data_IF_227904330980
#
_entry.id   IF_227904330980
#
_cell.length_a   1.000
_cell.length_b   1.000
_cell.length_c   1.000
_cell.angle_alpha   90.00
_cell.angle_beta   90.00
_cell.angle_gamma   90.00
#
_symmetry.space_group_name_H-M   'P 1'
#
loop_
_entity.id
_entity.type
_entity.pdbx_description
1 polymer ?
#
# COMPACT_ATOMS: atom_id res chain seq x y z
N UNK A 1 -17.87 0.90 10.21
CA UNK A 1 -18.12 0.57 9.72
C UNK A 1 -17.65 -1.56 10.06
N UNK A 2 -18.72 -2.08 9.72
CA UNK A 2 -18.28 -3.48 10.35
C UNK A 2 -19.47 -3.80 11.46
N UNK A 3 -20.36 -5.06 11.60
CA UNK A 3 -21.18 -5.42 12.21
C UNK A 3 -20.48 -5.55 13.80
N UNK A 4 -21.35 -5.05 15.37
CA UNK A 4 -20.90 -5.26 16.52
C UNK A 4 -21.67 -6.46 16.99
N UNK A 5 -23.21 -6.34 16.30
CA UNK A 5 -23.77 -7.94 16.54
C UNK A 5 -23.27 -9.01 16.86
N UNK A 6 -22.72 -9.86 17.58
CA UNK A 6 -22.91 -10.98 18.14
C UNK A 6 -23.59 -12.39 17.80
N UNK A 7 -23.09 -13.32 17.08
CA UNK A 7 -24.28 -14.30 16.67
C UNK A 7 -23.37 -15.73 16.92
N UNK A 8 -24.13 -16.20 17.24
CA UNK A 8 -23.71 -18.06 17.59
C UNK A 8 -22.63 -18.59 16.35
N UNK A 9 -21.78 -19.13 16.77
CA UNK A 9 -20.79 -19.82 15.87
C UNK A 9 -21.78 -21.04 15.44
N UNK A 10 -21.85 -20.98 13.55
CA UNK A 10 -22.53 -22.09 12.93
C UNK A 10 -21.91 -23.33 13.61
N UNK A 11 -21.93 -24.47 13.51
CA UNK A 11 -21.97 -25.69 13.76
C UNK A 11 -20.60 -26.33 12.10
N UNK A 12 -21.10 -25.47 11.16
CA UNK A 12 -19.78 -25.93 10.01
C UNK A 12 -18.79 -24.58 10.02
N UNK A 13 -18.80 -24.08 11.26
CA UNK A 13 -17.30 -23.17 11.01
C UNK A 13 -16.40 -23.59 12.32
N UNK A 14 -15.15 -23.64 12.26
CA UNK A 14 -14.36 -23.98 13.72
C UNK A 14 -13.85 -22.45 13.06
N UNK A 15 -14.22 -21.90 14.76
CA UNK A 15 -14.33 -20.33 14.66
C UNK A 15 -12.83 -20.06 15.34
N UNK A 16 -12.32 -21.25 16.20
CA UNK A 16 -11.22 -21.19 16.81
C UNK A 16 -10.08 -21.31 15.94
N UNK A 17 -10.09 -22.02 14.91
CA UNK A 17 -8.61 -21.86 13.82
C UNK A 17 -8.80 -21.00 12.90
N UNK A 18 -10.26 -20.23 12.86
CA UNK A 18 -10.30 -19.23 11.78
C UNK A 18 -9.72 -17.61 12.65
N UNK A 19 -9.71 -17.41 14.01
CA UNK A 19 -8.81 -16.54 14.89
C UNK A 19 -7.61 -16.35 14.84
N UNK A 20 -7.18 -17.98 14.30
CA UNK A 20 -5.70 -17.91 14.67
C UNK A 20 -4.78 -17.21 15.56
N UNK A 21 -4.28 -16.81 15.56
CA UNK A 21 -3.47 -16.40 16.71
C UNK A 21 -3.94 -15.03 17.72
N UNK A 22 -5.03 -14.30 16.95
CA UNK A 22 -5.66 -13.35 16.80
C UNK A 22 -5.95 -13.24 18.07
N UNK A 23 -6.49 -11.99 18.99
CA UNK A 23 -7.28 -11.78 20.24
C UNK A 23 -8.55 -12.48 19.89
N UNK A 24 -9.24 -13.50 20.86
CA UNK A 24 -10.12 -13.50 21.09
C UNK A 24 -11.56 -12.55 20.92
N UNK A 25 -12.16 -12.42 19.87
CA UNK A 25 -13.49 -11.75 19.70
C UNK A 25 -14.61 -12.53 19.32
N UNK A 26 -15.94 -12.23 19.80
CA UNK A 26 -17.12 -12.99 19.83
C UNK A 26 -17.60 -12.71 17.81
N UNK A 27 -17.84 -13.87 17.52
CA UNK A 27 -18.35 -14.00 15.97
C UNK A 27 -19.50 -12.66 15.73
N UNK A 28 -19.18 -12.08 15.26
CA UNK A 28 -20.29 -11.03 13.93
C UNK A 28 -20.89 -11.67 12.84
N UNK A 29 -22.20 -11.12 12.01
CA UNK A 29 -22.34 -11.15 10.79
C UNK A 29 -21.27 -11.35 9.97
N UNK A 30 -20.62 -10.30 9.57
CA UNK A 30 -19.99 -9.94 8.70
C UNK A 30 -18.12 -10.35 9.20
N UNK A 31 -17.76 -10.81 10.28
CA UNK A 31 -16.98 -10.78 10.27
C UNK A 31 -15.53 -11.97 9.61
N UNK A 32 -16.33 -13.12 9.51
CA UNK A 32 -16.04 -14.15 8.86
C UNK A 32 -16.51 -14.28 7.19
N UNK A 33 -17.06 -13.26 6.88
CA UNK A 33 -17.96 -13.01 5.51
C UNK A 33 -16.65 -12.88 4.53
N UNK A 34 -17.39 -14.21 3.23
CA UNK A 34 -16.08 -14.21 2.15
C UNK A 34 -16.72 -13.99 1.01
N UNK A 35 -17.68 -12.74 1.11
CA UNK A 35 -18.33 -12.39 -0.75
C UNK A 35 -17.72 -10.99 -0.55
N UNK A 36 -16.90 -10.48 -0.22
CA UNK A 36 -16.21 -9.42 -1.00
C UNK A 36 -17.02 -8.22 -0.87
N UNK A 37 -18.00 -8.33 -0.12
CA UNK A 37 -18.99 -7.00 0.29
C UNK A 37 -18.77 -6.67 1.53
N UNK A 38 -17.94 -7.75 2.69
CA UNK A 38 -18.27 -7.33 3.95
C UNK A 38 -17.38 -7.86 4.26
N UNK A 39 -16.04 -7.14 3.74
CA UNK A 39 -14.80 -8.28 4.46
C UNK A 39 -14.18 -7.15 6.02
N UNK A 40 -15.02 -7.23 6.80
CA UNK A 40 -14.80 -7.04 8.45
C UNK A 40 -13.12 -7.47 8.36
N UNK A 41 -12.85 -8.53 8.49
CA UNK A 41 -11.61 -8.66 9.11
C UNK A 41 -10.55 -8.17 8.52
N UNK A 42 -10.99 -7.53 7.14
CA UNK A 42 -9.72 -6.86 6.36
C UNK A 42 -9.18 -5.25 6.88
N UNK A 43 -10.49 -5.24 7.55
CA UNK A 43 -10.50 -3.79 8.66
C UNK A 43 -10.50 -3.90 9.62
N UNK A 44 -10.10 -5.08 10.49
CA UNK A 44 -9.82 -5.33 11.90
C UNK A 44 -7.98 -5.50 11.87
N UNK A 45 -7.47 -4.74 12.57
CA UNK A 45 -5.99 -4.41 12.83
C UNK A 45 -5.58 -5.85 13.43
N UNK A 46 -6.12 -6.52 13.72
CA UNK A 46 -6.02 -7.56 14.53
C UNK A 46 -5.58 -8.67 13.25
N UNK A 47 -6.02 -8.43 12.30
CA UNK A 47 -5.95 -9.37 10.88
C UNK A 47 -4.99 -8.31 10.02
N UNK A 48 -5.41 -7.30 9.57
CA UNK A 48 -4.92 -6.47 8.65
C UNK A 48 -5.26 -5.35 8.43
N UNK A 49 -4.29 -4.58 8.40
CA UNK A 49 -4.79 -2.90 8.29
C UNK A 49 -4.75 -2.11 7.00
N UNK A 50 -6.49 -3.29 6.27
CA UNK A 50 -7.18 -2.29 5.76
C UNK A 50 -6.67 -1.77 4.34
N UNK A 51 -7.06 -0.57 4.02
CA UNK A 51 -6.49 -0.14 2.75
C UNK A 51 -5.16 0.52 2.79
N UNK A 52 -4.36 1.05 3.72
CA UNK A 52 -2.88 1.38 3.83
C UNK A 52 -1.71 0.50 3.59
N UNK A 53 -2.09 -0.79 3.77
CA UNK A 53 -1.40 -1.90 3.31
C UNK A 53 -1.91 -3.06 2.81
N UNK A 54 -3.42 -2.83 2.40
CA UNK A 54 -3.55 -4.50 1.37
C UNK A 54 -3.60 -3.73 0.23
N UNK A 55 -3.94 -2.03 -0.21
CA UNK A 55 -3.69 -1.24 -1.56
C UNK A 55 -3.19 -0.61 -1.44
N UNK A 56 -2.05 0.17 -0.69
CA UNK A 56 -0.88 1.21 -0.59
C UNK A 56 -0.04 0.40 -0.55
N UNK A 57 0.24 -0.65 -0.46
CA UNK A 57 1.58 -1.88 -0.64
C UNK A 57 1.91 -1.73 -2.23
N UNK A 58 1.12 -1.36 -2.59
CA UNK A 58 1.50 -1.46 -4.33
C UNK A 58 1.95 -0.74 -4.83
N UNK A 59 1.35 0.92 -4.77
CA UNK A 59 2.36 2.49 -4.85
C UNK A 59 3.21 2.18 -3.79
N UNK A 60 3.66 1.67 -2.74
CA UNK A 60 4.90 1.56 -2.00
C UNK A 60 5.77 0.53 -2.81
N UNK A 61 5.45 -1.19 -3.18
CA UNK A 61 6.50 -1.26 -4.16
C UNK A 61 7.12 -0.78 -5.28
N UNK A 62 6.19 0.32 -6.24
CA UNK A 62 6.36 0.76 -7.40
C UNK A 62 7.55 1.67 -6.66
N UNK A 63 7.45 2.32 -5.60
CA UNK A 63 8.78 3.12 -5.07
C UNK A 63 10.10 2.55 -4.73
N UNK A 64 9.77 1.50 -4.04
CA UNK A 64 10.74 0.57 -3.53
C UNK A 64 11.87 0.08 -4.89
N UNK A 65 11.11 -0.63 -5.75
CA UNK A 65 11.40 -0.55 -7.33
C UNK A 65 12.19 0.34 -7.96
N UNK A 66 11.55 1.62 -8.11
CA UNK A 66 12.27 2.95 -8.37
C UNK A 66 13.75 3.40 -7.58
N UNK A 67 13.68 3.27 -6.04
CA UNK A 67 14.74 4.08 -5.61
C UNK A 67 15.24 2.83 -4.48
N UNK A 68 14.77 1.59 -5.15
CA UNK A 68 16.05 0.35 -4.54
C UNK A 68 16.29 0.46 -3.19
N UNK A 69 18.02 0.69 -3.00
CA UNK A 69 18.34 0.78 -1.70
C UNK A 69 18.05 2.06 -1.31
N UNK A 70 18.22 3.03 -2.03
CA UNK A 70 17.73 4.35 -0.93
C UNK A 70 16.91 4.45 -0.32
N UNK A 71 15.95 3.67 -0.46
CA UNK A 71 14.79 3.81 0.51
C UNK A 71 15.31 2.25 1.64
N UNK A 72 16.20 1.80 1.73
CA UNK A 72 15.78 0.93 3.22
C UNK A 72 17.31 1.60 4.53
N UNK A 73 16.69 0.92 4.97
CA UNK A 73 18.13 0.97 6.74
C UNK A 73 17.19 2.35 6.90
N UNK A 74 17.49 2.71 7.99
CA UNK A 74 16.88 3.83 8.91
C UNK A 74 16.09 4.70 8.30
N UNK A 75 14.75 5.20 8.78
CA UNK A 75 13.62 5.98 8.49
C UNK A 75 13.21 6.46 9.19
N UNK A 76 12.23 8.19 9.49
CA UNK A 76 11.93 8.59 10.08
C UNK A 76 10.66 8.90 9.34
N UNK A 77 9.80 8.64 10.34
CA UNK A 77 8.05 8.32 9.54
C UNK A 77 7.29 9.68 10.49
N UNK A 78 6.21 10.49 9.94
CA UNK A 78 5.81 11.09 10.70
C UNK A 78 4.69 11.57 9.55
N UNK A 79 3.05 11.93 10.44
CA UNK A 79 2.12 11.78 9.74
C UNK A 79 0.33 11.80 10.57
N UNK A 80 -0.54 11.94 9.87
CA UNK A 80 -1.70 11.60 10.31
C UNK A 80 -2.53 10.91 9.27
N UNK A 81 -3.71 10.45 10.28
CA UNK A 81 -4.89 9.58 9.65
C UNK A 81 -5.96 9.48 10.07
N UNK A 82 -6.83 8.99 9.70
CA UNK A 82 -8.24 9.45 9.63
C UNK A 82 -8.50 7.40 10.00
N UNK A 83 -9.32 7.32 10.95
CA UNK A 83 -10.14 6.28 11.62
C UNK A 83 -11.59 6.06 12.00
N UNK A 84 -12.27 5.14 11.65
CA UNK A 84 -13.56 4.67 12.03
C UNK A 84 -13.47 5.04 13.96
N UNK A 85 -14.82 5.98 14.05
CA UNK A 85 -15.25 5.72 15.52
C UNK A 85 -15.96 4.99 16.15
N UNK A 86 -16.99 4.36 15.18
CA UNK A 86 -17.75 3.35 15.17
C UNK A 86 -17.33 2.01 14.54
N UNK A 87 -18.55 0.94 15.31
CA UNK A 87 -18.01 -0.20 14.25
C UNK A 87 -17.14 -1.45 14.77
N UNK A 88 -17.16 -2.46 14.33
CA UNK A 88 -15.89 -3.82 14.29
C UNK A 88 -14.35 -3.21 13.24
N UNK A 89 -14.28 -2.06 12.49
CA UNK A 89 -13.28 -1.50 11.90
C UNK A 89 -12.84 -0.32 12.11
N UNK A 90 -11.49 -0.95 12.65
CA UNK A 90 -10.56 0.17 12.96
C UNK A 90 -9.49 0.47 12.19
N UNK A 91 -9.42 0.18 11.20
CA UNK A 91 -7.65 0.83 10.13
C UNK A 91 -8.01 1.85 9.57
N UNK A 92 -6.65 2.44 9.24
CA UNK A 92 -6.78 3.90 8.95
C UNK A 92 -8.08 4.15 7.60
N UNK A 93 -8.61 5.02 7.50
CA UNK A 93 -9.58 5.39 6.09
C UNK A 93 -9.08 6.58 5.28
N UNK A 94 -8.00 6.76 5.83
CA UNK A 94 -7.59 8.15 4.84
C UNK A 94 -5.98 8.18 5.82
N UNK A 95 -5.00 8.47 5.28
CA UNK A 95 -3.76 9.02 6.06
C UNK A 95 -2.87 10.17 5.23
N UNK A 96 -2.06 10.89 5.31
CA UNK A 96 -1.15 11.62 4.88
C UNK A 96 -0.02 11.31 5.79
N UNK A 97 1.53 11.11 5.05
CA UNK A 97 2.27 10.19 6.00
C UNK A 97 3.86 10.72 5.18
N UNK A 98 5.15 11.28 5.66
CA UNK A 98 6.21 11.23 5.09
C UNK A 98 7.04 10.77 6.36
N UNK A 99 7.92 10.34 5.13
CA UNK A 99 8.83 9.55 5.35
C UNK A 99 10.11 10.34 4.93
N UNK A 100 11.34 9.88 5.95
CA UNK A 100 12.60 10.30 5.79
C UNK A 100 13.76 9.29 5.90
N UNK A 101 14.32 8.74 4.92
CA UNK A 101 15.52 7.81 4.53
C UNK A 101 16.92 8.57 5.06
N UNK A 102 17.48 7.62 6.04
CA UNK A 102 19.10 7.90 5.90
C UNK A 102 19.57 8.47 4.67
N UNK A 103 19.65 8.16 3.55
CA UNK A 103 20.25 8.58 2.11
C UNK A 103 19.87 9.69 1.72
N UNK A 104 18.84 10.44 2.29
CA UNK A 104 18.37 11.49 2.22
C UNK A 104 16.86 11.46 1.14
N UNK A 105 16.34 10.47 0.69
CA UNK A 105 15.33 10.31 -0.02
C UNK A 105 13.59 10.33 1.46
N UNK A 106 13.00 10.92 -0.05
CA UNK A 106 11.90 11.35 1.25
C UNK A 106 10.56 11.05 0.10
N UNK A 107 9.60 10.24 1.17
CA UNK A 107 8.70 9.75 0.62
C UNK A 107 7.44 10.44 0.88
N UNK A 108 6.34 11.10 0.63
CA UNK A 108 4.96 11.47 0.89
C UNK A 108 3.91 10.23 0.52
N UNK A 109 3.46 9.52 1.20
CA UNK A 109 2.51 8.29 1.22
C UNK A 109 1.18 8.87 1.43
N UNK A 110 0.30 8.71 0.37
CA UNK A 110 -1.51 9.26 0.94
C UNK A 110 -2.00 8.56 0.20
N UNK A 111 -3.19 8.36 1.07
CA UNK A 111 -4.35 8.01 0.90
C UNK A 111 -5.47 8.46 1.58
N UNK A 112 -6.85 8.88 0.49
CA UNK A 112 -7.85 9.51 0.58
C UNK A 112 -8.97 8.53 1.37
N UNK A 113 -9.57 8.99 1.84
CA UNK A 113 -11.02 8.72 2.44
C UNK A 113 -12.05 8.02 1.76
N UNK A 114 -12.03 6.83 1.48
CA UNK A 114 -13.59 6.31 0.83
C UNK A 114 -12.45 5.66 -0.60
N UNK A 115 -11.54 5.21 -0.35
CA UNK A 115 -10.31 4.46 -1.51
C UNK A 115 -11.16 4.49 -3.09
N UNK A 116 -11.34 6.18 -3.22
CA UNK A 116 -11.31 6.08 -4.92
C UNK A 116 -12.40 5.61 -5.91
N UNK A 117 -13.22 4.79 -5.08
CA UNK A 117 -13.74 3.55 -6.08
C UNK A 117 -15.49 4.32 -5.41
N UNK A 118 -15.72 4.55 -4.08
CA UNK A 118 -16.76 5.06 -3.70
C UNK A 118 -17.19 6.90 -3.68
N UNK A 119 -17.70 6.99 -5.22
CA UNK A 119 -18.29 8.25 -5.56
C UNK A 119 -17.98 9.36 -5.16
N UNK A 120 -17.17 10.60 -5.27
CA UNK A 120 -16.99 11.74 -5.20
C UNK A 120 -16.89 11.87 -3.45
N UNK A 121 -15.39 12.32 -3.40
CA UNK A 121 -15.26 12.61 -1.63
C UNK A 121 -16.13 13.77 -1.72
N UNK A 122 -17.04 13.84 -0.04
CA UNK A 122 -18.03 14.63 0.56
C UNK A 122 -17.21 15.72 0.76
N UNK A 123 -16.93 16.78 -0.18
CA UNK A 123 -16.66 17.49 -0.02
C UNK A 123 -14.98 18.08 0.43
N UNK A 124 -14.11 17.08 1.02
CA UNK A 124 -12.91 17.38 1.19
C UNK A 124 -11.56 17.25 0.34
N UNK A 125 -11.52 18.13 -0.25
CA UNK A 125 -10.10 17.76 -0.93
C UNK A 125 -9.16 17.11 0.09
N UNK A 126 -8.78 15.94 -0.97
CA UNK A 126 -7.31 15.19 0.23
C UNK A 126 -5.93 16.59 0.00
N UNK A 127 -5.29 16.54 0.61
CA UNK A 127 -4.07 16.82 0.48
C UNK A 127 -3.53 16.44 -0.41
N UNK A 128 -1.96 17.45 -0.49
CA UNK A 128 -1.84 17.66 -2.12
C UNK A 128 -2.95 17.56 -3.33
N UNK A 129 -4.02 17.36 -3.51
CA UNK A 129 -5.10 16.68 -4.31
C UNK A 129 -4.52 18.03 -5.90
N UNK A 130 -4.76 18.75 -5.71
CA UNK A 130 -4.96 20.34 -6.45
C UNK A 130 -3.61 20.63 -6.69
N UNK A 131 -2.20 20.36 -6.09
CA UNK A 131 -1.36 20.53 -6.73
C UNK A 131 -0.44 19.12 -7.40
N UNK A 132 -0.72 17.89 -6.94
CA UNK A 132 -0.63 17.13 -7.55
C UNK A 132 -0.68 16.93 -9.65
N UNK A 133 -2.79 17.37 -9.43
CA UNK A 133 -3.13 17.01 -10.14
C UNK A 133 -3.02 18.48 -11.33
N UNK A 134 -2.14 19.66 -10.94
CA UNK A 134 -1.30 20.01 -11.54
C UNK A 134 -0.45 19.88 -11.97
N UNK A 135 0.41 19.32 -11.33
CA UNK A 135 1.94 18.48 -11.73
C UNK A 135 2.23 17.22 -12.73
N UNK A 136 0.89 16.28 -12.18
CA UNK A 136 0.74 14.81 -12.92
C UNK A 136 -0.04 15.09 -14.03
N UNK A 137 -1.01 15.86 -14.32
CA UNK A 137 -1.75 15.55 -14.54
C UNK A 137 -3.47 14.89 -13.93
N UNK A 138 -4.30 14.05 -14.59
CA UNK A 138 -5.37 13.68 -13.96
C UNK A 138 -4.96 12.22 -13.50
N UNK A 139 -4.56 12.43 -11.99
CA UNK A 139 -4.33 11.63 -11.57
C UNK A 139 -5.03 9.95 -11.58
N UNK A 140 -4.62 8.92 -11.60
CA UNK A 140 -5.46 7.39 -11.17
C UNK A 140 -5.23 7.57 -9.75
N UNK A 141 -5.96 5.99 -9.78
CA UNK A 141 -6.46 5.59 -8.17
C UNK A 141 -5.59 5.59 -7.86
N UNK A 142 -4.57 5.05 -8.22
CA UNK A 142 -3.32 4.68 -7.37
C UNK A 142 -1.70 5.54 -8.41
N UNK A 143 -0.90 5.16 -8.14
CA UNK A 143 1.04 5.67 -8.63
C UNK A 143 1.44 5.99 -7.83
N UNK A 144 2.92 6.05 -8.09
CA UNK A 144 3.80 6.64 -7.61
C UNK A 144 4.88 7.59 -8.56
N UNK A 145 5.28 8.91 -7.78
CA UNK A 145 6.04 9.93 -8.49
C UNK A 145 7.64 9.72 -8.12
N UNK A 146 8.58 9.80 -9.08
CA UNK A 146 9.53 10.08 -8.84
C UNK A 146 9.97 11.30 -9.09
N UNK A 147 10.44 12.14 -8.31
CA UNK A 147 10.89 13.26 -8.67
C UNK A 147 12.37 13.75 -8.26
N UNK A 148 13.37 14.00 -8.80
CA UNK A 148 15.01 14.61 -9.15
C UNK A 148 14.74 16.04 -9.71
N UNK A 149 16.42 16.35 -9.60
CA UNK A 149 16.77 17.20 -10.39
C UNK A 149 16.86 17.89 -12.03
N UNK A 150 16.54 16.41 -12.68
CA UNK A 150 16.45 16.53 -14.06
C UNK A 150 14.83 16.19 -14.53
N UNK A 151 14.15 16.33 -13.70
CA UNK A 151 12.73 16.48 -13.93
C UNK A 151 11.72 14.88 -12.84
N UNK A 152 10.81 14.41 -13.45
CA UNK A 152 9.90 13.71 -12.90
C UNK A 152 9.39 12.23 -13.43
N UNK A 153 8.90 11.17 -13.14
CA UNK A 153 8.47 10.15 -13.90
C UNK A 153 7.36 9.79 -12.96
N UNK A 154 6.20 9.79 -13.35
CA UNK A 154 5.11 9.19 -12.92
C UNK A 154 4.73 7.68 -13.50
N UNK A 155 4.70 6.51 -12.31
CA UNK A 155 4.47 5.39 -12.72
C UNK A 155 3.21 4.84 -12.19
N UNK A 156 2.58 4.19 -12.92
CA UNK A 156 1.39 3.84 -12.45
C UNK A 156 1.03 2.27 -13.84
N UNK A 157 -0.10 1.54 -13.23
CA UNK A 157 -0.19 0.30 -14.19
C UNK A 157 -0.55 0.43 -15.77
N UNK A 158 0.57 0.01 -16.12
CA UNK A 158 1.02 0.06 -17.87
C UNK A 158 1.18 1.90 -18.30
N UNK A 159 0.90 2.46 -17.22
CA UNK A 159 1.34 3.71 -17.46
C UNK A 159 2.36 4.72 -17.24
N UNK A 160 3.16 4.93 -18.01
CA UNK A 160 4.62 6.12 -17.75
C UNK A 160 4.00 7.61 -18.28
N UNK A 161 4.43 8.48 -17.35
CA UNK A 161 4.15 9.86 -17.60
C UNK A 161 5.66 10.67 -17.40
N UNK A 162 6.39 11.56 -17.86
CA UNK A 162 7.54 12.19 -17.49
C UNK A 162 7.42 13.34 -18.17
N UNK A 163 8.13 14.70 -17.10
CA UNK A 163 8.78 15.94 -17.29
C UNK A 163 9.63 16.17 -17.13
N UNK A 164 10.94 16.18 -18.03
CA UNK A 164 10.54 16.34 -19.81
C UNK A 164 10.26 15.01 -20.22
N UNK A 165 9.38 15.06 -21.28
CA UNK A 165 9.03 13.42 -22.01
C UNK A 165 10.12 12.94 -22.53
N UNK A 166 11.49 13.46 -22.98
CA UNK A 166 12.74 13.26 -23.53
C UNK A 166 12.84 11.75 -22.25
N UNK A 167 12.39 11.83 -20.89
CA UNK A 167 12.75 11.06 -20.03
C UNK A 167 12.51 9.21 -20.67
N UNK A 168 11.72 9.18 -21.64
CA UNK A 168 10.91 8.29 -21.60
C UNK A 168 11.86 7.47 -23.38
N UNK A 169 12.53 8.09 -23.75
CA UNK A 169 13.24 7.66 -24.65
C UNK A 169 14.79 7.40 -24.25
N UNK A 170 15.53 7.48 -23.08
CA UNK A 170 16.22 7.28 -22.45
C UNK A 170 16.43 5.41 -22.60
N UNK A 171 17.45 4.81 -23.45
CA UNK A 171 18.38 3.62 -23.81
C UNK A 171 18.21 2.90 -22.19
N UNK A 172 17.62 1.89 -21.70
CA UNK A 172 17.35 1.72 -20.70
C UNK A 172 18.40 0.63 -20.50
N UNK A 173 18.76 0.11 -20.98
CA UNK A 173 19.70 -1.35 -21.17
C UNK A 173 21.63 -0.25 -21.08
N UNK A 174 21.42 0.85 -20.97
CA UNK A 174 22.68 1.47 -20.86
C UNK A 174 22.56 2.02 -19.47
N UNK A 175 21.65 2.14 -18.34
CA UNK A 175 21.74 2.29 -17.36
C UNK A 175 22.03 1.74 -16.22
N UNK A 176 23.09 2.34 -15.40
CA UNK A 176 23.48 1.59 -14.26
C UNK A 176 22.99 0.52 -13.47
N UNK A 177 21.29 0.60 -13.09
CA UNK A 177 20.74 0.28 -12.30
C UNK A 177 19.90 -0.69 -13.68
N UNK A 178 20.19 -1.71 -13.42
CA UNK A 178 18.88 -3.45 -14.30
C UNK A 178 18.56 -3.86 -13.85
N UNK A 179 17.00 -3.36 -13.78
CA UNK A 179 15.91 -4.43 -12.67
C UNK A 179 15.88 -5.75 -13.82
N UNK A 180 15.26 -6.81 -12.99
CA UNK A 180 15.08 -8.16 -13.57
C UNK A 180 13.56 -7.85 -14.29
N UNK A 181 14.20 -8.51 -15.62
CA UNK A 181 12.62 -8.48 -15.93
C UNK A 181 12.13 -9.77 -16.15
N UNK A 182 10.80 -9.80 -15.81
CA UNK A 182 9.97 -11.15 -15.60
C UNK A 182 8.56 -11.08 -17.04
N UNK A 183 8.30 -11.99 -17.85
CA UNK A 183 7.05 -11.69 -18.71
C UNK A 183 6.31 -12.41 -18.23
N UNK A 184 6.79 -13.09 -17.38
CA UNK A 184 5.38 -14.71 -16.36
C UNK A 184 5.89 -14.88 -15.17
N UNK A 185 4.77 -14.16 -14.37
CA UNK A 185 5.55 -14.41 -13.27
C UNK A 185 5.61 -15.75 -12.73
N UNK A 186 4.12 -16.80 -12.42
CA UNK A 186 4.74 -18.04 -12.42
C UNK A 186 5.42 -18.60 -12.96
N UNK A 187 5.94 -18.60 -13.84
CA UNK A 187 7.01 -19.23 -14.69
C UNK A 187 8.49 -18.49 -13.92
N UNK A 188 8.45 -17.45 -13.55
CA UNK A 188 9.75 -17.03 -12.70
C UNK A 188 10.15 -17.34 -11.27
N UNK A 189 9.03 -17.56 -10.65
CA UNK A 189 8.69 -18.59 -9.31
C UNK A 189 9.09 -20.18 -9.51
N UNK A 190 8.58 -20.28 -10.49
CA UNK A 190 8.95 -21.93 -10.44
C UNK A 190 10.47 -22.36 -11.25
N UNK A 191 10.75 -21.40 -12.11
CA UNK A 191 12.44 -21.17 -12.31
C UNK A 191 13.64 -20.47 -10.86
N UNK A 192 12.65 -19.70 -10.14
CA UNK A 192 14.01 -19.26 -8.83
C UNK A 192 13.79 -20.52 -7.82
N UNK A 193 12.42 -21.44 -7.74
CA UNK A 193 12.54 -22.54 -7.03
C UNK A 193 13.65 -23.95 -7.63
N UNK A 194 14.40 -24.11 -8.87
CA UNK A 194 14.59 -24.56 -9.44
C UNK A 194 16.61 -24.10 -9.22
N UNK A 195 16.23 -23.00 -9.74
CA UNK A 195 17.57 -22.27 -10.02
C UNK A 195 18.07 -22.09 -8.49
N UNK A 196 17.40 -21.98 -7.29
CA UNK A 196 18.05 -21.08 -5.92
C UNK A 196 18.01 -19.81 -6.16
N UNK A 197 17.77 -18.89 -6.98
CA UNK A 197 17.74 -17.49 -7.54
C UNK A 197 16.47 -16.87 -7.07
N UNK A 198 17.33 -15.43 -6.53
CA UNK A 198 15.80 -14.84 -6.20
C UNK A 198 14.54 -14.64 -7.19
N UNK A 199 13.30 -14.44 -7.12
CA UNK A 199 12.24 -14.36 -8.14
C UNK A 199 12.05 -12.70 -8.40
N UNK A 200 11.35 -12.21 -9.16
CA UNK A 200 11.77 -11.12 -9.22
C UNK A 200 10.74 -10.20 -7.94
N UNK A 201 9.93 -10.92 -7.47
CA UNK A 201 8.75 -11.03 -6.52
C UNK A 201 9.54 -11.02 -4.97
N UNK A 202 10.98 -10.22 -4.77
CA UNK A 202 11.32 -11.37 -3.58
C UNK A 202 10.79 -10.61 -2.04
N UNK A 203 10.77 -11.89 -0.96
CA UNK A 203 9.99 -11.85 -0.13
C UNK A 203 10.71 -10.74 0.84
N UNK A 204 11.56 -10.41 0.99
CA UNK A 204 12.49 -9.22 1.84
C UNK A 204 11.59 -7.77 0.98
N UNK A 205 11.83 -7.29 -0.10
CA UNK A 205 11.23 -6.46 -0.64
C UNK A 205 9.76 -6.23 -0.44
N UNK A 206 8.69 -7.72 -0.01
CA UNK A 206 7.59 -7.63 0.49
C UNK A 206 7.59 -7.27 1.81
N UNK A 207 8.43 -7.82 2.35
CA UNK A 207 8.53 -7.23 3.84
C UNK A 207 8.67 -5.92 4.10
N UNK A 208 9.87 -5.82 3.36
CA UNK A 208 10.01 -4.46 4.01
C UNK A 208 8.94 -3.21 3.27
N UNK A 209 8.25 -3.55 2.55
CA UNK A 209 6.87 -2.85 1.74
C UNK A 209 6.20 -2.47 2.55
N UNK A 210 5.68 -3.73 3.25
CA UNK A 210 4.60 -4.24 3.95
C UNK A 210 5.07 -3.48 5.59
N UNK A 211 6.44 -3.26 6.15
CA UNK A 211 7.13 -2.94 7.65
C UNK A 211 6.94 -0.77 7.26
N UNK A 212 7.22 -0.54 6.03
CA UNK A 212 6.67 1.14 5.55
C UNK A 212 5.38 1.17 6.31
N UNK A 213 4.58 1.00 5.26
CA UNK A 213 2.83 0.77 5.76
C UNK A 213 2.33 0.73 7.28
N UNK A 214 3.00 -0.11 7.92
CA UNK A 214 2.75 -0.63 9.38
C UNK A 214 3.31 0.89 10.27
N UNK A 215 4.58 1.00 9.61
CA UNK A 215 5.24 2.09 10.79
C UNK A 215 4.50 3.62 10.21
N UNK A 216 4.21 3.58 9.20
CA UNK A 216 3.38 4.74 8.91
C UNK A 216 1.89 5.00 9.54
N UNK A 217 0.93 3.83 9.85
CA UNK A 217 -0.09 3.45 10.37
C UNK A 217 0.41 3.59 11.95
N UNK A 218 1.73 3.18 12.33
CA UNK A 218 1.77 3.67 14.12
C UNK A 218 2.24 4.84 13.81
N UNK A 219 2.76 6.23 13.27
CA UNK A 219 3.04 6.98 13.39
C UNK A 219 1.84 8.15 13.34
N UNK A 220 0.76 7.54 11.99
CA UNK A 220 -0.43 8.09 12.31
C UNK A 220 -1.56 8.09 13.41
N UNK A 221 -1.44 6.91 14.54
CA UNK A 221 -1.97 6.63 15.25
C UNK A 221 -1.31 7.37 16.54
N UNK A 222 0.03 7.69 16.68
CA UNK A 222 0.44 8.06 17.63
C UNK A 222 0.58 9.57 17.07
N UNK A 223 0.24 10.24 15.71
CA UNK A 223 -0.02 11.76 15.86
C UNK A 223 1.51 12.40 15.57
N UNK A 224 2.47 11.85 15.15
CA UNK A 224 3.97 12.21 15.41
C UNK A 224 4.64 11.56 14.09
#
# INVERSE_FOLDING_TARGET
GGSTKEIPVPSTLNYDLWLGPAPFKPLTEDRCSADGKKKTWWFDTDYALGFIAGWGIHPMDIALWGAGELMRGKVEVEGTGSYPTTGACNTATGWDLNYRFASGVTVTFVGVPNGGNAGKPTGETWAHETEWQQKYGKLANHGTAFEGADGWCLADRGKIVTQPESLTELKTDTLPVQLKVSTHHVRDFLDSIKSRQPAIAHVDDAVWGDTLCHIGDIAARLKR
#
